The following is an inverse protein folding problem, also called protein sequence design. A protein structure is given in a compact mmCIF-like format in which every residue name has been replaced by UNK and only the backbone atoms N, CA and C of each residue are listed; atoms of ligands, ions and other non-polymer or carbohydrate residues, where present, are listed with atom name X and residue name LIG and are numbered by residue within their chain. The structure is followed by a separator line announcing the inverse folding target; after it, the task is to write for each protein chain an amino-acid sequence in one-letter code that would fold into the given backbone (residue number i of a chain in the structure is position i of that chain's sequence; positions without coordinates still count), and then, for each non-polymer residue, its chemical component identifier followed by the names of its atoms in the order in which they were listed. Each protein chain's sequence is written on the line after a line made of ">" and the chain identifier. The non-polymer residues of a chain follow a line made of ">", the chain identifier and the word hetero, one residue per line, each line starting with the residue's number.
data_IF_249050779784
#
_entry.id   IF_249050779784
#
_cell.length_a   1.000
_cell.length_b   1.000
_cell.length_c   1.000
_cell.angle_alpha   90.00
_cell.angle_beta   90.00
_cell.angle_gamma   90.00
#
_symmetry.space_group_name_H-M   'P 1'
#
loop_
_entity.id
_entity.type
_entity.pdbx_description
1 polymer ?
#
# COMPACT_ATOMS: atom_id res chain seq x y z
N UNK A 1 -7.34 31.28 26.76
CA UNK A 1 -6.56 30.96 26.12
C UNK A 1 -7.33 29.81 25.35
N UNK A 2 -7.97 30.51 23.62
CA UNK A 2 -8.53 30.12 22.81
C UNK A 2 -7.52 29.33 22.14
N UNK A 3 -8.27 27.85 22.29
CA UNK A 3 -6.92 26.58 21.32
C UNK A 3 -7.67 26.72 20.00
N UNK A 4 -6.32 27.22 19.16
CA UNK A 4 -7.03 27.21 17.77
C UNK A 4 -7.30 26.07 17.37
N UNK A 5 -8.33 25.26 16.99
CA UNK A 5 -8.46 24.08 16.31
C UNK A 5 -8.15 24.32 14.74
N UNK A 6 -7.04 23.92 14.50
CA UNK A 6 -6.50 23.90 13.51
C UNK A 6 -7.36 23.04 12.50
N UNK A 7 -8.22 23.58 11.36
CA UNK A 7 -8.91 22.87 10.56
C UNK A 7 -8.18 22.22 9.82
N UNK A 8 -8.37 20.72 9.39
CA UNK A 8 -8.08 19.81 8.36
C UNK A 8 -7.93 20.50 7.18
N UNK A 9 -6.51 20.80 6.46
CA UNK A 9 -6.71 21.05 4.80
C UNK A 9 -7.31 20.32 4.24
N UNK A 10 -8.84 19.71 4.16
CA UNK A 10 -9.28 18.88 3.53
C UNK A 10 -8.65 18.72 1.67
N UNK A 11 -8.14 19.96 1.11
CA UNK A 11 -8.09 19.86 -0.38
C UNK A 11 -6.29 19.45 -0.88
N UNK A 12 -5.13 19.47 0.09
CA UNK A 12 -4.66 18.80 0.15
C UNK A 12 -4.36 17.79 0.09
N UNK A 13 -4.91 17.07 1.35
CA UNK A 13 -5.34 15.88 1.57
C UNK A 13 -5.88 15.14 0.16
N UNK A 14 -6.69 15.55 -0.40
CA UNK A 14 -7.25 15.23 -1.87
C UNK A 14 -6.27 15.11 -3.01
N UNK A 15 -5.46 16.12 -2.94
CA UNK A 15 -4.44 16.17 -3.98
C UNK A 15 -3.38 15.01 -3.97
N UNK A 16 -3.06 15.15 -2.36
CA UNK A 16 -1.88 13.58 -2.60
C UNK A 16 -2.22 12.65 -2.67
N UNK A 17 -3.93 12.11 -2.24
CA UNK A 17 -4.29 10.97 -2.22
C UNK A 17 -4.23 10.43 -3.88
N UNK A 18 -4.75 11.35 -4.47
CA UNK A 18 -5.06 11.41 -6.26
C UNK A 18 -3.72 11.13 -6.46
N UNK A 19 -2.35 11.69 -6.20
CA UNK A 19 -1.30 11.46 -6.79
C UNK A 19 -0.42 10.01 -6.29
N UNK A 20 -0.80 9.49 -5.13
CA UNK A 20 -0.20 8.07 -5.07
C UNK A 20 -1.13 7.33 -5.38
N UNK A 21 -2.29 7.73 -5.38
CA UNK A 21 -3.52 6.91 -6.61
C UNK A 21 -2.64 6.36 -8.13
N UNK A 22 -2.30 7.12 -8.62
CA UNK A 22 -2.15 7.43 -10.17
C UNK A 22 -1.04 6.62 -10.18
N UNK A 23 0.19 6.93 -8.96
CA UNK A 23 1.37 6.04 -9.52
C UNK A 23 0.87 4.75 -8.74
N UNK A 24 0.29 4.81 -7.79
CA UNK A 24 0.24 2.73 -7.36
C UNK A 24 -0.37 2.41 -8.89
N UNK A 25 -1.79 2.73 -9.46
CA UNK A 25 -2.28 2.14 -11.08
C UNK A 25 -1.30 2.34 -11.75
N UNK A 26 -0.83 3.10 -11.98
CA UNK A 26 0.96 3.09 -12.77
C UNK A 26 1.55 1.82 -12.78
N UNK A 27 2.19 1.89 -11.41
CA UNK A 27 3.36 0.69 -11.19
C UNK A 27 2.68 -0.92 -11.05
N UNK A 28 1.01 -0.83 -10.82
CA UNK A 28 0.12 -2.27 -11.00
C UNK A 28 0.22 -2.29 -12.98
N UNK A 29 0.01 -1.11 -13.47
CA UNK A 29 -0.17 -1.46 -14.86
C UNK A 29 1.35 -1.68 -15.57
N UNK A 30 2.63 -1.39 -15.31
CA UNK A 30 3.83 -1.53 -15.52
C UNK A 30 4.16 -3.14 -15.18
N UNK A 31 4.01 -3.59 -14.10
CA UNK A 31 4.30 -4.92 -13.58
C UNK A 31 3.00 -5.98 -14.16
N UNK A 32 1.84 -5.91 -14.56
CA UNK A 32 1.06 -6.56 -15.58
C UNK A 32 1.57 -6.34 -16.99
N UNK A 33 2.51 -5.87 -17.49
CA UNK A 33 2.78 -5.68 -18.88
C UNK A 33 4.30 -6.44 -18.77
N UNK A 34 5.10 -6.09 -18.08
CA UNK A 34 6.26 -6.87 -17.87
C UNK A 34 6.03 -8.48 -18.36
N UNK A 35 6.96 -9.05 -19.60
CA UNK A 35 6.54 -10.24 -19.78
C UNK A 35 7.76 -11.27 -18.79
N UNK A 36 7.33 -11.22 -17.55
CA UNK A 36 7.91 -12.32 -16.34
C UNK A 36 7.15 -13.67 -16.37
N UNK A 37 7.82 -15.02 -16.76
CA UNK A 37 7.51 -16.22 -16.73
C UNK A 37 6.32 -16.33 -14.86
N UNK A 38 6.94 -15.55 -13.99
CA UNK A 38 6.38 -15.41 -12.76
C UNK A 38 4.77 -14.68 -12.64
N UNK A 39 4.18 -15.44 -12.13
CA UNK A 39 2.87 -14.57 -11.96
C UNK A 39 2.65 -13.45 -11.16
N UNK A 40 2.52 -12.22 -11.08
CA UNK A 40 2.14 -11.16 -10.25
C UNK A 40 1.93 -10.88 -8.92
N UNK A 41 0.64 -12.11 -8.33
CA UNK A 41 0.28 -12.55 -7.28
C UNK A 41 2.20 -12.94 -6.23
N UNK A 42 3.11 -13.36 -7.19
CA UNK A 42 4.69 -13.95 -6.53
C UNK A 42 5.39 -12.86 -6.15
N UNK A 43 5.08 -11.55 -6.62
CA UNK A 43 5.85 -10.21 -5.92
C UNK A 43 5.43 -9.73 -5.13
N UNK A 44 5.97 -9.56 -3.86
CA UNK A 44 5.11 -8.97 -2.66
C UNK A 44 5.11 -7.69 -2.83
N UNK A 45 5.54 -6.88 -4.11
CA UNK A 45 5.41 -5.77 -4.13
C UNK A 45 3.91 -5.31 -4.47
N UNK A 46 3.01 -6.39 -5.32
CA UNK A 46 1.74 -5.93 -5.79
C UNK A 46 1.36 -5.92 -4.71
N UNK A 47 1.46 -6.98 -3.28
CA UNK A 47 -0.14 -6.77 -2.01
C UNK A 47 0.69 -5.56 -1.66
N UNK A 48 1.82 -5.11 -0.91
CA UNK A 48 1.43 -4.05 -0.91
C UNK A 48 0.82 -2.77 -1.40
N UNK A 49 1.38 -2.33 -2.59
CA UNK A 49 0.60 -1.50 -3.76
C UNK A 49 -0.94 -1.65 -3.97
N UNK A 50 -1.28 -2.61 -3.50
CA UNK A 50 -2.82 -3.23 -3.67
C UNK A 50 -3.38 -2.82 -2.48
N UNK A 51 -2.96 -3.13 -1.21
CA UNK A 51 -3.20 -2.50 0.08
C UNK A 51 -3.44 -1.25 0.20
N UNK A 52 -2.57 -0.50 -0.33
CA UNK A 52 -2.16 0.77 -0.50
C UNK A 52 -3.30 1.76 -1.19
N UNK A 53 -3.54 1.16 -2.29
CA UNK A 53 -5.14 1.55 -3.34
C UNK A 53 -6.21 1.15 -2.23
N UNK A 54 -6.54 0.22 -1.81
CA UNK A 54 -7.73 -0.17 -1.10
C UNK A 54 -7.74 0.63 0.27
N UNK A 55 -6.79 1.11 1.33
CA UNK A 55 -6.77 2.27 2.31
C UNK A 55 -7.17 3.36 1.78
N UNK A 56 -6.51 3.86 0.82
CA UNK A 56 -6.39 5.14 -0.02
C UNK A 56 -7.85 5.35 -0.79
N UNK A 57 -8.13 4.72 -1.75
CA UNK A 57 -9.68 4.97 -2.34
C UNK A 57 -10.75 4.64 -1.13
N UNK A 58 -10.74 3.37 -0.52
CA UNK A 58 -12.10 3.60 0.31
C UNK A 58 -11.90 4.76 1.22
N UNK A 59 -10.79 4.74 1.70
CA UNK A 59 -10.51 6.77 2.81
C UNK A 59 -10.77 7.76 1.92
N UNK A 60 -10.73 7.83 0.68
CA UNK A 60 -10.62 9.46 0.20
C UNK A 60 -11.89 9.73 0.36
N UNK A 61 -12.95 9.37 -0.38
CA UNK A 61 -14.45 9.98 0.20
C UNK A 61 -14.35 10.84 1.68
N UNK A 62 -14.48 9.48 2.64
CA UNK A 62 -14.38 10.48 4.10
C UNK A 62 -13.14 11.86 4.06
N UNK A 63 -12.47 12.02 3.75
CA UNK A 63 -11.30 12.67 4.09
C UNK A 63 -12.04 14.09 3.10
N UNK A 64 -12.22 13.62 2.00
CA UNK A 64 -12.71 14.68 1.00
C UNK A 64 -13.85 15.34 2.35
N UNK A 65 -15.19 14.72 2.76
CA UNK A 65 -16.24 15.17 2.70
C UNK A 65 -16.05 15.42 4.74
N UNK A 66 -14.94 15.13 5.24
CA UNK A 66 -14.45 15.74 6.19
C UNK A 66 -14.73 16.77 7.10
N UNK A 67 -14.75 17.92 6.27
CA UNK A 67 -15.07 19.09 6.56
C UNK A 67 -16.18 19.75 6.54
N UNK A 68 -16.54 19.12 5.48
CA UNK A 68 -18.66 19.35 5.21
C UNK A 68 -19.63 18.03 6.22
N UNK A 69 -19.13 17.36 6.56
CA UNK A 69 -20.27 16.84 7.37
C UNK A 69 -19.87 16.51 9.02
N UNK A 70 -21.34 16.44 9.58
CA UNK A 70 -20.93 17.00 10.94
C UNK A 70 -20.75 15.60 12.17
N UNK A 71 -20.11 16.32 13.18
CA UNK A 71 -19.08 15.49 13.56
C UNK A 71 -19.46 14.10 14.58
N UNK A 72 -20.71 14.21 14.86
CA UNK A 72 -21.85 12.80 15.00
C UNK A 72 -21.65 12.13 13.78
N UNK A 73 -21.95 12.40 12.70
CA UNK A 73 -21.83 11.47 11.68
C UNK A 73 -20.63 11.25 11.12
N UNK A 74 -19.43 12.18 11.28
CA UNK A 74 -18.23 11.38 11.18
C UNK A 74 -17.92 10.71 11.88
N UNK A 75 -17.81 10.40 13.37
CA UNK A 75 -17.35 9.22 13.96
C UNK A 75 -18.05 8.14 13.40
N UNK A 76 -19.30 7.85 12.48
CA UNK A 76 -19.58 6.70 12.11
C UNK A 76 -19.15 6.28 10.64
N UNK A 77 -18.68 7.38 10.41
CA UNK A 77 -17.97 7.48 8.68
C UNK A 77 -16.39 6.59 9.23
N UNK A 78 -15.75 7.25 10.30
CA UNK A 78 -14.71 6.61 11.10
C UNK A 78 -14.96 5.96 10.86
N UNK A 79 -15.64 4.74 11.52
CA UNK A 79 -15.88 3.21 11.51
C UNK A 79 -16.04 2.28 10.00
N UNK A 80 -15.93 3.18 8.90
CA UNK A 80 -15.81 2.69 7.80
C UNK A 80 -14.35 2.64 7.58
N UNK A 81 -13.79 3.53 8.03
CA UNK A 81 -12.55 3.58 7.81
C UNK A 81 -11.01 2.70 8.51
N UNK A 82 -12.17 1.95 9.55
CA UNK A 82 -11.27 1.31 10.14
C UNK A 82 -11.43 -0.57 9.01
N UNK A 83 -12.24 -0.72 8.59
CA UNK A 83 -12.37 -2.25 7.37
C UNK A 83 -11.58 -2.16 6.58
N UNK A 84 -11.60 -0.81 6.19
CA UNK A 84 -10.60 -0.53 5.05
C UNK A 84 -8.65 -0.62 5.89
N UNK A 85 -8.37 -0.28 7.05
CA UNK A 85 -7.49 -0.16 7.83
C UNK A 85 -7.01 -1.71 7.98
N UNK A 86 -8.29 -2.17 8.22
CA UNK A 86 -7.89 -3.85 8.86
C UNK A 86 -7.47 -4.50 7.57
N UNK A 87 -8.51 -4.32 6.21
CA UNK A 87 -8.11 -5.01 4.82
C UNK A 87 -6.72 -4.56 4.66
N UNK A 88 -6.06 -3.09 4.93
CA UNK A 88 -4.49 -2.83 4.49
C UNK A 88 -4.23 -3.66 5.03
N UNK A 89 -3.74 -4.13 6.31
CA UNK A 89 -3.10 -4.96 7.37
C UNK A 89 -3.16 -6.21 7.09
N UNK A 90 -4.19 -6.69 6.38
CA UNK A 90 -4.61 -7.76 6.13
C UNK A 90 -3.46 -8.39 4.92
N UNK A 91 -3.41 -7.64 4.14
CA UNK A 91 -2.55 -7.63 2.27
C UNK A 91 -1.51 -6.91 2.62
N UNK A 92 -0.91 -6.59 3.73
CA UNK A 92 0.25 -6.25 4.22
C UNK A 92 1.23 -7.41 4.62
N UNK A 93 0.51 -7.72 5.59
CA UNK A 93 0.83 -9.36 6.12
C UNK A 93 1.26 -10.40 5.15
N UNK A 94 0.14 -10.18 4.19
CA UNK A 94 0.46 -11.49 2.70
C UNK A 94 1.64 -11.05 1.70
N UNK A 95 1.51 -9.44 1.90
CA UNK A 95 3.02 -9.14 0.99
C UNK A 95 4.73 -9.42 2.00
N UNK A 96 4.34 -9.42 3.04
CA UNK A 96 5.39 -9.78 3.90
C UNK A 96 5.66 -11.30 4.04
N UNK A 97 4.64 -11.85 4.16
CA UNK A 97 4.68 -13.23 3.80
C UNK A 97 5.30 -14.11 2.84
N UNK A 98 4.98 -13.55 1.40
CA UNK A 98 5.35 -13.49 0.14
C UNK A 98 7.06 -13.73 0.61
N UNK A 99 7.23 -12.37 0.77
CA UNK A 99 8.54 -11.85 0.85
C UNK A 99 9.49 -12.56 1.55
N UNK A 100 9.34 -12.93 2.87
CA UNK A 100 9.95 -14.32 3.80
C UNK A 100 10.28 -15.35 2.74
N UNK A 101 8.87 -15.96 2.24
CA UNK A 101 9.23 -16.91 1.59
C UNK A 101 10.33 -17.01 0.46
N UNK A 102 10.29 -15.65 -0.73
CA UNK A 102 11.17 -15.57 -1.66
C UNK A 102 12.31 -15.20 -1.15
N UNK A 103 13.02 -14.72 -0.01
CA UNK A 103 14.18 -14.63 0.44
C UNK A 103 15.60 -15.58 0.37
N UNK A 104 14.73 -16.72 0.96
CA UNK A 104 15.83 -17.84 1.14
C UNK A 104 16.03 -18.29 -0.33
N UNK A 105 15.14 -18.15 -1.16
CA UNK A 105 15.24 -19.04 -2.30
C UNK A 105 16.25 -18.08 -3.44
N UNK A 106 16.01 -16.65 -2.95
CA UNK A 106 16.96 -15.72 -3.99
C UNK A 106 18.68 -16.15 -3.40
N UNK A 107 18.54 -16.28 -2.26
CA UNK A 107 19.96 -16.36 -1.33
C UNK A 107 20.81 -17.55 -1.67
N UNK A 108 20.48 -18.97 -2.07
CA UNK A 108 20.68 -19.77 -2.52
C UNK A 108 21.14 -19.80 -3.82
N UNK A 109 20.10 -19.31 -4.93
CA UNK A 109 20.67 -19.47 -6.41
C UNK A 109 21.64 -18.55 -6.65
N UNK A 110 22.21 -17.68 -5.49
CA UNK A 110 23.27 -16.57 -5.75
C UNK A 110 24.54 -17.08 -5.39
N UNK A 111 24.04 -17.94 -3.67
CA UNK A 111 25.62 -19.26 -3.78
C UNK A 111 25.97 -19.74 -4.65
N UNK A 112 25.25 -20.29 -5.45
CA UNK A 112 25.54 -21.74 -6.04
C UNK A 112 26.26 -20.94 -7.46
N UNK A 113 25.87 -20.08 -7.95
CA UNK A 113 26.47 -18.77 -9.76
C UNK A 113 27.99 -18.36 -8.63
N UNK A 114 27.82 -18.00 -7.70
CA UNK A 114 29.48 -17.77 -7.78
C UNK A 114 30.28 -19.09 -7.84
N UNK A 115 31.16 -19.10 -8.53
CA UNK A 115 32.22 -20.45 -8.54
C UNK A 115 33.13 -19.97 -7.40
N UNK A 116 33.50 -21.21 -6.61
CA UNK A 116 34.33 -21.56 -5.47
C UNK A 116 35.84 -20.80 -6.28
N UNK A 117 36.04 -19.58 -5.04
CA UNK A 117 37.21 -19.10 -5.37
C UNK A 117 37.99 -19.68 -4.07
N UNK A 118 38.14 -21.03 -4.33
CA UNK A 118 39.13 -21.88 -3.49
C UNK A 118 40.76 -21.35 -4.05
N UNK A 119 41.12 -19.98 -3.50
CA UNK A 119 42.41 -19.60 -3.32
C UNK A 119 43.26 -20.67 -2.53
N UNK A 120 43.76 -21.93 -3.30
CA UNK A 120 44.95 -22.30 -2.30
C UNK A 120 46.20 -21.35 -2.08
#
# INVERSE_FOLDING_TARGET
>A
MTVEIKTIDTIPIGIETIIILTFSFYFLYERMNEPTTDLIYNDYRFWIVLGMIIYLAGSFFIYIFSDQVDRNLFNKYLSLTYIFYALKNILFTLGILIYVRSEPIKQRNKKETLPFLDIN
#
